data_IF_294866929025
#
_entry.id   IF_294866929025
#
_cell.length_a   1.000
_cell.length_b   1.000
_cell.length_c   1.000
_cell.angle_alpha   90.00
_cell.angle_beta   90.00
_cell.angle_gamma   90.00
#
_symmetry.space_group_name_H-M   'P 1'
#
loop_
_entity.id
_entity.type
_entity.pdbx_description
1 polymer ?
#
# COMPACT_ATOMS: atom_id res chain seq x y z
N UNK A 1 -15.41 20.58 9.13
CA UNK A 1 -15.51 18.79 9.28
C UNK A 1 -15.22 18.23 7.48
N UNK A 2 -13.99 17.54 7.23
CA UNK A 2 -13.61 16.90 6.13
C UNK A 2 -14.81 15.18 6.31
N UNK A 3 -15.77 15.38 5.64
CA UNK A 3 -15.93 13.86 5.35
C UNK A 3 -14.93 13.56 4.99
N UNK A 4 -14.41 12.33 5.88
CA UNK A 4 -13.52 11.14 5.61
C UNK A 4 -14.30 10.27 4.81
N UNK A 5 -13.79 10.35 3.46
CA UNK A 5 -14.00 9.44 2.36
C UNK A 5 -14.05 7.96 3.31
N UNK A 6 -14.71 6.84 3.38
CA UNK A 6 -13.95 5.12 3.60
C UNK A 6 -13.59 4.54 2.90
N UNK A 7 -11.91 5.49 2.37
CA UNK A 7 -10.95 4.92 2.07
C UNK A 7 -10.27 3.89 2.93
N UNK A 8 -10.31 2.75 2.39
CA UNK A 8 -9.75 1.75 3.32
C UNK A 8 -7.97 2.22 3.83
N UNK A 9 -7.87 2.43 5.05
CA UNK A 9 -6.51 2.86 5.62
C UNK A 9 -5.49 1.88 5.72
N UNK A 10 -5.72 0.56 5.07
CA UNK A 10 -4.70 -0.68 4.97
C UNK A 10 -5.26 -1.30 3.54
N UNK A 11 -3.74 -1.74 2.86
CA UNK A 11 -4.42 -2.81 1.36
C UNK A 11 -3.27 -3.78 1.51
N UNK A 12 -3.00 -4.55 1.14
CA UNK A 12 -1.77 -5.32 0.94
C UNK A 12 -1.12 -4.85 -0.63
N UNK A 13 0.31 -4.22 -0.35
CA UNK A 13 1.22 -4.26 -1.48
C UNK A 13 0.94 -5.12 -2.77
N UNK A 14 0.97 -4.46 -3.90
CA UNK A 14 0.62 -5.31 -5.31
C UNK A 14 1.91 -5.93 -5.71
N UNK A 15 3.06 -5.76 -5.03
CA UNK A 15 4.52 -6.43 -5.58
C UNK A 15 4.63 -7.30 -4.54
N UNK A 16 4.35 -6.93 -3.31
CA UNK A 16 5.09 -7.61 -2.25
C UNK A 16 4.40 -8.51 -1.09
N UNK A 17 2.76 -8.28 -1.40
CA UNK A 17 1.74 -8.52 -0.76
C UNK A 17 2.14 -8.34 0.85
N UNK A 18 2.68 -7.49 1.10
CA UNK A 18 3.10 -6.83 2.81
C UNK A 18 1.98 -5.69 3.03
N UNK A 19 1.34 -5.78 4.20
CA UNK A 19 0.64 -4.50 4.61
C UNK A 19 1.33 -2.92 4.00
N UNK A 20 0.20 -2.13 3.46
CA UNK A 20 0.53 -1.01 3.18
C UNK A 20 -0.70 -0.44 3.87
N UNK A 21 -0.48 1.55 4.29
CA UNK A 21 -0.94 2.32 4.99
C UNK A 21 -0.94 3.41 4.09
N UNK A 22 -2.61 4.23 4.17
CA UNK A 22 -2.42 5.49 3.80
C UNK A 22 -2.23 6.65 4.88
N UNK A 23 -0.99 6.99 4.07
CA UNK A 23 -0.97 8.65 5.42
C UNK A 23 -1.73 9.44 5.27
N UNK A 24 -1.21 10.57 6.64
CA UNK A 24 -2.43 11.53 6.46
C UNK A 24 -2.36 12.48 5.33
N UNK A 25 -1.62 12.78 4.31
CA UNK A 25 -1.46 13.40 3.30
C UNK A 25 -1.73 12.26 1.73
N UNK A 26 -2.14 11.17 2.10
CA UNK A 26 -3.12 10.11 1.18
C UNK A 26 -2.19 9.20 0.52
N UNK A 27 -0.67 9.86 0.68
CA UNK A 27 0.23 8.57 0.22
C UNK A 27 0.40 7.10 1.03
N UNK A 28 0.93 5.71 0.35
CA UNK A 28 1.14 4.84 0.63
C UNK A 28 2.20 4.13 1.35
N UNK A 29 2.49 3.93 2.08
CA UNK A 29 3.76 3.26 2.56
C UNK A 29 3.67 2.11 3.32
N UNK A 30 4.96 1.79 3.45
CA UNK A 30 4.69 0.23 4.04
C UNK A 30 4.45 0.39 5.32
N UNK A 31 3.72 -0.87 6.30
CA UNK A 31 3.81 -1.02 7.62
C UNK A 31 4.83 -1.86 8.20
N UNK A 32 5.80 -2.40 7.19
CA UNK A 32 6.89 -2.90 7.69
C UNK A 32 8.12 -1.79 8.26
N UNK A 33 9.03 -1.99 8.50
CA UNK A 33 9.97 -1.08 8.80
C UNK A 33 11.40 -1.30 7.46
N UNK A 34 10.78 -1.97 6.85
CA UNK A 34 11.99 -2.36 5.51
C UNK A 34 11.78 -0.97 4.43
N UNK A 35 12.86 -0.71 4.41
CA UNK A 35 12.87 0.88 3.33
C UNK A 35 13.08 0.50 1.65
N UNK A 36 12.94 -0.96 1.17
CA UNK A 36 12.28 -1.61 0.16
C UNK A 36 11.72 -2.42 0.24
N UNK A 37 10.56 -2.06 -1.26
CA UNK A 37 9.68 -2.93 -1.67
C UNK A 37 10.57 -4.55 -2.49
N UNK A 38 10.50 -5.65 -1.71
CA UNK A 38 10.71 -6.86 -2.46
C UNK A 38 9.81 -7.75 -2.93
N UNK A 39 9.83 -8.50 -4.22
CA UNK A 39 8.75 -9.59 -4.41
C UNK A 39 9.03 -10.51 -3.92
N UNK A 40 8.56 -11.66 -3.86
CA UNK A 40 8.73 -12.68 -3.22
C UNK A 40 10.13 -13.74 -4.14
N UNK A 41 10.66 -13.22 -4.18
CA UNK A 41 12.00 -13.59 -4.75
C UNK A 41 13.39 -12.76 -4.19
N UNK A 42 12.88 -12.26 -3.57
CA UNK A 42 13.69 -10.77 -3.02
C UNK A 42 14.68 -9.88 -3.77
N UNK A 43 14.12 -10.00 -4.91
CA UNK A 43 14.37 -8.81 -6.24
C UNK A 43 13.55 -7.20 -5.48
N UNK A 44 13.96 -6.15 -6.50
CA UNK A 44 13.57 -5.10 -6.23
C UNK A 44 12.62 -4.61 -7.08
N UNK A 45 11.37 -5.03 -5.98
CA UNK A 45 10.07 -4.65 -7.07
C UNK A 45 9.79 -3.15 -7.47
N UNK A 46 9.61 -2.41 -6.26
CA UNK A 46 9.49 -0.99 -6.44
C UNK A 46 9.95 0.01 -5.51
N UNK A 47 9.97 1.06 -5.65
CA UNK A 47 10.95 2.36 -4.82
C UNK A 47 9.49 2.59 -4.10
N UNK A 48 8.34 2.57 -4.54
CA UNK A 48 7.20 3.00 -3.61
C UNK A 48 6.16 2.22 -2.91
N UNK A 49 5.12 2.78 -2.07
CA UNK A 49 4.43 1.47 -1.99
C UNK A 49 3.11 1.29 -2.64
N UNK A 50 2.44 0.56 -3.33
CA UNK A 50 1.31 0.63 -4.01
C UNK A 50 0.47 -0.64 -3.91
N UNK A 51 -1.39 -0.16 -3.10
CA UNK A 51 -1.92 -0.72 -2.62
C UNK A 51 -2.50 -2.00 -3.75
N UNK A 52 -2.94 -2.82 -3.23
CA UNK A 52 -3.77 -3.90 -4.31
C UNK A 52 -5.37 -3.02 -4.94
N UNK A 53 -5.36 -2.67 -6.10
CA UNK A 53 -6.21 -2.74 -6.85
C UNK A 53 -7.19 -3.09 -6.66
N UNK A 54 -8.01 -2.95 -5.59
CA UNK A 54 -9.21 -4.08 -5.50
C UNK A 54 -10.41 -3.02 -6.46
N UNK A 55 -10.39 -3.72 -7.61
CA UNK A 55 -11.83 -3.11 -8.18
C UNK A 55 -12.91 -3.27 -7.50
N UNK A 56 -13.68 -2.50 -7.37
CA UNK A 56 -15.08 -2.08 -6.72
C UNK A 56 -15.91 -2.67 -7.63
N UNK A 57 -16.89 -4.25 -7.63
CA UNK A 57 -17.43 -4.27 -8.63
C UNK A 57 -17.88 -3.65 -8.12
N UNK A 58 -19.06 -3.48 -9.63
CA UNK A 58 -20.11 -2.31 -9.42
C UNK A 58 -21.24 -3.44 -9.37
#
# INVERSE_FOLDING_TARGET
>A
MPTTGFWPRVSRCRWCANPVLRDNDGAWIHANLAYVCRDRSGGLAATTAEPEVTRRAD
#
